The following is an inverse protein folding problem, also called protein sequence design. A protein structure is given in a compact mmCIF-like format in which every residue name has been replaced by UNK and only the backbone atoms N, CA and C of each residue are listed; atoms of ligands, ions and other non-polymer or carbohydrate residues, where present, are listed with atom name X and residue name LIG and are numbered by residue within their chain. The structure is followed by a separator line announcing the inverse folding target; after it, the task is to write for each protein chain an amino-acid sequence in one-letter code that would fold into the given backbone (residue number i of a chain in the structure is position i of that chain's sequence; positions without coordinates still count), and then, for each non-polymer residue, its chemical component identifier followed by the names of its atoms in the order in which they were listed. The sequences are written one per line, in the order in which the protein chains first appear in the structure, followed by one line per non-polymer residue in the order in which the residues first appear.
data_IF_875789304101
#
_entry.id   IF_875789304101
#
_cell.length_a   1.000
_cell.length_b   1.000
_cell.length_c   1.000
_cell.angle_alpha   90.00
_cell.angle_beta   90.00
_cell.angle_gamma   90.00
#
_symmetry.space_group_name_H-M   'P 1'
#
loop_
_entity.id
_entity.type
_entity.pdbx_description
1 polymer ?
#
# COMPACT_ATOMS: atom_id res chain seq x y z
N UNK A 1 12.30 14.44 -8.76
CA UNK A 1 11.33 13.56 -8.55
C UNK A 1 11.30 13.29 -6.87
N UNK A 2 10.12 13.38 -6.19
CA UNK A 2 10.36 12.95 -4.60
C UNK A 2 10.19 11.57 -4.63
N UNK A 3 10.83 11.11 -3.56
CA UNK A 3 10.98 9.63 -3.19
C UNK A 3 9.41 8.98 -2.84
N UNK A 4 8.95 9.86 -2.59
CA UNK A 4 7.33 9.49 -1.94
C UNK A 4 6.52 9.19 -3.29
N UNK A 5 6.98 9.82 -4.39
CA UNK A 5 6.29 10.00 -5.57
C UNK A 5 6.65 8.54 -5.90
N UNK A 6 8.00 7.82 -6.14
CA UNK A 6 8.40 7.03 -6.77
C UNK A 6 8.38 5.52 -6.31
N UNK A 7 7.72 5.84 -4.53
CA UNK A 7 7.44 5.12 -4.09
C UNK A 7 5.50 4.23 -4.37
N UNK A 8 5.70 5.49 -4.52
CA UNK A 8 3.65 5.23 -5.01
C UNK A 8 3.26 5.06 -6.45
N UNK A 9 3.93 5.28 -7.30
CA UNK A 9 4.65 5.13 -8.96
C UNK A 9 4.60 3.51 -8.69
N UNK A 10 5.40 3.01 -7.46
CA UNK A 10 6.08 1.18 -7.49
C UNK A 10 5.11 0.83 -7.28
N UNK A 11 4.16 1.16 -6.02
CA UNK A 11 2.96 0.90 -5.66
C UNK A 11 1.64 0.67 -6.75
N UNK A 12 1.53 1.46 -7.71
CA UNK A 12 0.51 1.44 -8.21
C UNK A 12 1.25 0.58 -9.91
N UNK A 13 2.04 0.27 -10.02
CA UNK A 13 3.12 -0.17 -11.51
C UNK A 13 3.06 -1.75 -10.96
N UNK A 14 3.76 -2.06 -9.85
CA UNK A 14 4.06 -3.38 -9.33
C UNK A 14 3.27 -4.07 -8.54
N UNK A 15 2.68 -3.43 -7.37
CA UNK A 15 1.94 -3.80 -6.32
C UNK A 15 0.93 -4.01 -6.12
N UNK A 16 0.11 -3.08 -7.47
CA UNK A 16 -1.24 -3.31 -7.51
C UNK A 16 -1.60 -4.16 -8.63
N UNK A 17 -1.58 -4.50 -9.63
CA UNK A 17 -1.68 -5.53 -10.62
C UNK A 17 -1.68 -7.03 -9.70
N UNK A 18 -0.62 -7.39 -8.50
CA UNK A 18 -0.09 -8.28 -7.61
C UNK A 18 -1.04 -8.09 -6.80
N UNK A 19 -1.79 -7.39 -6.06
CA UNK A 19 -2.68 -7.44 -5.17
C UNK A 19 -4.38 -7.89 -6.15
N UNK A 20 -4.17 -7.08 -7.08
CA UNK A 20 -5.96 -7.21 -8.20
C UNK A 20 -5.83 -8.85 -8.34
N UNK A 21 -4.32 -9.58 -8.58
CA UNK A 21 -4.80 -11.09 -9.05
C UNK A 21 -5.14 -11.91 -8.11
N UNK A 22 -4.67 -11.45 -6.98
CA UNK A 22 -4.79 -12.45 -5.45
C UNK A 22 -6.42 -12.70 -5.25
N UNK A 23 -6.80 -13.99 -5.41
CA UNK A 23 -8.10 -14.30 -5.35
C UNK A 23 -8.26 -14.10 -3.72
N UNK A 24 -7.60 -14.15 -2.93
CA UNK A 24 -8.05 -13.95 -1.49
C UNK A 24 -8.06 -12.66 -1.16
N UNK A 25 -7.55 -11.74 -2.07
CA UNK A 25 -7.30 -10.31 -1.43
C UNK A 25 -8.50 -9.54 -2.71
N UNK A 26 -9.69 -9.78 -2.01
CA UNK A 26 -10.91 -9.16 -2.84
C UNK A 26 -10.96 -7.53 -2.41
N UNK A 27 -10.67 -6.56 -3.11
CA UNK A 27 -10.85 -5.26 -2.52
C UNK A 27 -9.93 -4.33 -2.11
N UNK A 28 -8.78 -4.94 -1.54
CA UNK A 28 -7.58 -4.20 -0.95
C UNK A 28 -6.99 -3.00 -2.30
N UNK A 29 -7.29 -1.76 -1.34
CA UNK A 29 -6.19 -0.85 -2.19
C UNK A 29 -4.87 -0.48 -0.91
N UNK A 30 -4.30 -0.37 -1.57
CA UNK A 30 -2.53 0.10 -1.52
C UNK A 30 -2.32 1.48 -1.55
N UNK A 31 -2.08 2.72 -0.34
CA UNK A 31 -1.13 3.52 -1.10
C UNK A 31 -0.36 4.12 0.19
N UNK A 32 0.78 4.96 -0.56
CA UNK A 32 1.99 5.47 0.67
C UNK A 32 0.96 6.96 0.76
N UNK A 33 0.43 6.97 2.01
CA UNK A 33 0.26 8.07 3.26
C UNK A 33 1.42 8.79 3.21
N UNK A 34 2.51 8.54 3.73
CA UNK A 34 3.21 9.46 4.16
C UNK A 34 4.78 8.62 3.91
N UNK A 35 5.72 9.45 3.66
CA UNK A 35 6.82 9.42 3.73
C UNK A 35 7.93 10.29 4.77
N UNK A 36 8.65 9.26 5.61
CA UNK A 36 9.03 10.22 6.66
C UNK A 36 10.65 10.11 6.15
N UNK A 37 11.22 11.46 5.78
CA UNK A 37 12.56 11.59 5.38
C UNK A 37 13.40 11.19 6.16
N UNK A 38 13.66 11.86 7.52
CA UNK A 38 14.35 12.06 8.76
C UNK A 38 14.42 10.60 9.43
N UNK A 39 13.33 9.49 9.36
CA UNK A 39 13.68 8.50 9.73
C UNK A 39 13.76 7.23 8.72
N UNK A 40 13.33 7.83 7.30
CA UNK A 40 13.17 6.62 6.78
C UNK A 40 12.27 5.62 6.37
N UNK A 41 10.67 6.37 7.21
CA UNK A 41 9.32 5.47 7.55
C UNK A 41 8.29 6.16 6.71
N UNK A 42 8.42 4.63 5.53
CA UNK A 42 7.36 4.63 4.70
C UNK A 42 5.44 4.19 5.10
N UNK A 43 4.81 4.96 5.49
CA UNK A 43 3.61 4.53 6.53
C UNK A 43 2.89 4.36 5.41
N UNK A 44 2.24 3.37 5.03
CA UNK A 44 0.95 2.62 3.92
C UNK A 44 0.15 3.06 4.31
N UNK A 45 -1.04 3.14 3.92
CA UNK A 45 -2.27 3.23 3.71
C UNK A 45 -2.69 2.10 3.41
N UNK A 46 -4.23 0.82 4.19
CA UNK A 46 -4.66 -0.11 3.37
C UNK A 46 -5.83 0.05 3.65
N UNK A 47 -6.48 -0.16 2.72
CA UNK A 47 -8.26 0.07 2.57
C UNK A 47 -8.39 -1.77 2.32
N UNK A 48 -8.73 -2.66 3.66
CA UNK A 48 -9.45 -3.96 3.36
C UNK A 48 -11.08 -3.52 2.71
N UNK A 49 -11.37 -4.14 1.79
CA UNK A 49 -12.76 -4.37 1.21
C UNK A 49 -13.77 -5.41 2.41
N UNK A 50 -15.10 -5.30 2.12
CA UNK A 50 -15.80 -5.78 3.09
C UNK A 50 -15.67 -7.34 2.46
N UNK A 51 -14.81 -7.96 2.87
CA UNK A 51 -14.36 -9.34 2.51
C UNK A 51 -13.54 -10.09 3.60
N UNK A 52 -12.63 -9.42 3.66
CA UNK A 52 -12.00 -10.15 4.72
C UNK A 52 -12.24 -10.57 6.13
N UNK A 53 -12.09 -12.02 6.34
CA UNK A 53 -13.13 -12.27 7.31
C UNK A 53 -12.80 -12.38 8.87
N UNK A 54 -11.95 -11.43 9.14
CA UNK A 54 -11.98 -10.49 10.00
C UNK A 54 -12.37 -9.31 10.24
N UNK A 55 -13.24 -8.43 11.09
CA UNK A 55 -13.84 -7.19 10.95
C UNK A 55 -12.24 -5.98 10.21
N UNK A 56 -12.78 -4.90 9.43
CA UNK A 56 -12.14 -4.55 8.09
C UNK A 56 -11.25 -3.86 8.69
N UNK A 57 -10.60 -3.63 9.75
CA UNK A 57 -9.78 -2.96 10.59
C UNK A 57 -9.07 -3.70 11.32
N UNK A 58 -9.10 -5.05 11.30
CA UNK A 58 -8.38 -6.23 11.70
C UNK A 58 -6.53 -5.30 11.34
N UNK A 59 -6.04 -4.54 12.28
CA UNK A 59 -4.65 -4.63 12.19
C UNK A 59 -3.78 -5.48 11.57
N UNK A 60 -3.98 -6.84 11.97
CA UNK A 60 -3.31 -8.00 11.90
C UNK A 60 -3.12 -8.10 10.02
N UNK A 61 -4.30 -8.17 9.32
CA UNK A 61 -4.78 -8.26 7.84
C UNK A 61 -3.74 -7.13 6.90
N UNK A 62 -3.88 -5.68 7.25
CA UNK A 62 -3.38 -4.71 7.31
C UNK A 62 -1.54 -4.55 6.85
N UNK A 63 -1.01 -5.45 8.84
CA UNK A 63 0.24 -5.35 9.19
C UNK A 63 0.77 -6.47 8.26
N UNK A 64 0.30 -7.39 8.05
CA UNK A 64 0.88 -8.61 6.96
C UNK A 64 1.16 -8.14 5.66
N UNK A 65 0.27 -7.64 5.02
CA UNK A 65 0.42 -7.08 3.23
C UNK A 65 1.46 -5.54 3.49
N UNK A 66 1.17 -5.11 4.34
CA UNK A 66 2.32 -3.88 4.72
C UNK A 66 3.51 -4.65 4.56
N UNK A 67 3.79 -5.70 5.94
CA UNK A 67 5.29 -6.23 5.60
C UNK A 67 5.92 -7.16 4.37
N UNK A 68 5.08 -7.64 3.73
CA UNK A 68 5.11 -8.04 2.61
C UNK A 68 5.16 -7.43 1.66
N UNK A 69 5.04 -5.96 1.12
CA UNK A 69 5.16 -4.83 0.20
C UNK A 69 6.20 -4.05 0.58
N UNK A 70 6.01 -4.10 1.94
CA UNK A 70 7.70 -3.13 2.95
C UNK A 70 8.62 -3.41 2.60
N UNK A 71 8.96 -4.74 2.87
CA UNK A 71 10.19 -5.37 2.24
C UNK A 71 11.14 -5.32 1.11
N UNK A 72 9.81 -5.48 0.09
CA UNK A 72 10.03 -5.18 -1.56
C UNK A 72 10.46 -4.11 -1.61
N UNK A 73 9.25 -2.64 -1.20
CA UNK A 73 9.77 -1.33 -1.43
C UNK A 73 11.31 -1.03 -0.42
N UNK A 74 12.04 -1.44 0.51
CA UNK A 74 13.16 -1.13 1.05
C UNK A 74 14.10 -2.12 0.36
N UNK A 75 13.83 -2.69 -0.27
CA UNK A 75 14.55 -3.27 -1.28
C UNK A 75 15.01 -2.86 -2.60
N UNK A 76 13.95 -2.42 -2.97
CA UNK A 76 14.02 -1.22 -4.52
C UNK A 76 14.44 0.19 -3.97
N UNK A 77 13.95 0.75 -2.56
CA UNK A 77 14.08 1.68 -2.22
C UNK A 77 15.23 2.10 -1.03
N UNK A 78 16.42 1.76 -1.16
CA UNK A 78 17.22 1.83 -0.05
C UNK A 78 17.33 2.72 1.31
N UNK A 79 16.49 3.87 1.16
CA UNK A 79 16.46 5.16 1.63
C UNK A 79 15.11 4.82 2.78
N UNK A 80 14.00 3.74 2.18
CA UNK A 80 13.29 3.07 3.42
C UNK A 80 13.56 2.33 3.97
N UNK A 81 13.70 2.76 5.66
CA UNK A 81 14.22 1.54 6.52
C UNK A 81 13.20 1.01 7.03
N UNK A 82 12.49 1.77 6.90
CA UNK A 82 10.84 0.92 7.96
C UNK A 82 9.51 1.45 6.59
N UNK A 83 8.81 0.23 7.05
CA UNK A 83 7.35 0.27 6.54
C UNK A 83 6.34 -0.12 7.57
N UNK A 84 5.44 0.57 7.77
CA UNK A 84 4.08 0.84 8.32
C UNK A 84 2.90 0.88 7.61
N UNK A 85 2.55 -0.34 7.79
CA UNK A 85 1.18 -0.35 7.76
C UNK A 85 -0.16 -0.02 8.08
N UNK A 86 -0.76 0.79 7.57
CA UNK A 86 -2.24 1.33 8.85
C UNK A 86 -3.13 1.14 7.92
N UNK A 87 -4.26 0.24 8.50
CA UNK A 87 -5.65 0.48 8.39
C UNK A 87 -6.32 1.93 8.32
N UNK A 88 -6.81 1.97 7.03
CA UNK A 88 -7.47 3.29 6.57
C UNK A 88 -8.12 3.60 5.57
N UNK A 89 -8.97 4.50 5.61
CA UNK A 89 -9.88 4.75 4.51
C UNK A 89 -9.48 5.50 3.48
N UNK A 90 -9.55 5.19 2.01
CA UNK A 90 -8.41 6.12 1.61
C UNK A 90 -9.60 7.18 0.22
N UNK A 91 -8.83 8.17 0.22
CA UNK A 91 -9.32 9.09 -0.25
C UNK A 91 -9.39 9.00 -2.08
N UNK A 92 -10.58 10.07 -2.39
CA UNK A 92 -11.53 9.95 -3.92
C UNK A 92 -10.26 9.54 -4.87
N UNK A 93 -9.06 10.76 -5.04
CA UNK A 93 -8.32 10.48 -5.86
C UNK A 93 -7.50 9.07 -5.43
N UNK A 94 -6.97 8.57 -4.58
CA UNK A 94 -6.54 7.40 -3.89
C UNK A 94 -7.33 6.52 -4.88
N UNK A 95 -8.83 6.30 -4.93
CA UNK A 95 -9.63 5.24 -5.05
C UNK A 95 -9.79 4.97 -6.97
N UNK A 96 -10.05 6.60 -7.18
CA UNK A 96 -9.69 6.80 -8.66
C UNK A 96 -8.44 6.49 -8.95
N UNK A 97 -6.85 6.58 -8.53
CA UNK A 97 -5.86 6.24 -9.09
C UNK A 97 -5.55 4.82 -8.89
N UNK A 98 -6.22 4.23 -8.15
CA UNK A 98 -6.37 2.51 -8.02
C UNK A 98 -6.97 2.17 -8.87
N UNK A 99 -8.22 2.31 -9.10
CA UNK A 99 -9.19 2.03 -10.15
C UNK A 99 -9.22 2.17 -11.47
N UNK A 100 -8.63 3.67 -12.20
CA UNK A 100 -7.85 3.97 -12.51
C UNK A 100 -6.85 2.88 -13.61
N UNK A 101 -6.96 1.99 -14.32
CA UNK A 101 -6.43 1.43 -15.34
C UNK A 101 -6.84 2.20 -16.79
N UNK A 102 -5.96 3.66 -16.16
CA UNK A 102 -5.65 3.81 -17.50
C UNK A 102 -5.06 3.16 -18.75
N UNK A 103 -5.81 2.74 -19.63
CA UNK A 103 -5.97 2.36 -21.26
C UNK A 103 -4.21 1.88 -21.76
#
# INVERSE_FOLDING_TARGET
MDIAEKIQKYILMDIRPRIKASPQIEDVIVWLKKFDKETGTAYLGLALGNGVGCSPFCGCAAGQIAELIGQEISREFPEVKRVVGLADIPEDDIIKSWNNEEN
#
